data_IF_576779079968
#
_entry.id   IF_576779079968
#
_cell.length_a   1.000
_cell.length_b   1.000
_cell.length_c   1.000
_cell.angle_alpha   90.00
_cell.angle_beta   90.00
_cell.angle_gamma   90.00
#
_symmetry.space_group_name_H-M   'P 1'
#
loop_
_entity.id
_entity.type
_entity.pdbx_description
1 polymer ?
#
# COMPACT_ATOMS: atom_id res chain seq x y z
N UNK A 1 -25.33 -17.79 6.92
CA UNK A 1 -26.13 -15.98 7.27
C UNK A 1 -25.14 -15.75 5.49
N UNK A 2 -25.68 -14.90 5.21
CA UNK A 2 -25.27 -13.86 4.26
C UNK A 2 -24.37 -12.85 4.86
N UNK A 3 -23.17 -12.58 4.79
CA UNK A 3 -22.48 -11.59 5.77
C UNK A 3 -22.97 -10.43 4.57
N UNK A 4 -22.96 -8.94 4.99
CA UNK A 4 -22.46 -7.88 4.50
C UNK A 4 -20.53 -7.46 4.08
N UNK A 5 -20.46 -6.77 3.20
CA UNK A 5 -19.20 -6.21 2.65
C UNK A 5 -18.38 -6.54 3.72
N UNK A 6 -18.78 -5.51 4.66
CA UNK A 6 -17.88 -4.65 6.18
C UNK A 6 -17.64 -6.21 6.99
N UNK A 7 -18.66 -7.03 7.28
CA UNK A 7 -18.47 -8.07 7.93
C UNK A 7 -17.69 -9.42 7.92
N UNK A 8 -17.99 -9.44 6.24
CA UNK A 8 -16.76 -10.15 5.43
C UNK A 8 -15.58 -9.75 5.81
N UNK A 9 -14.98 -8.53 5.19
CA UNK A 9 -13.66 -8.14 5.50
C UNK A 9 -12.78 -8.39 6.66
N UNK A 10 -14.11 -7.71 7.92
CA UNK A 10 -13.65 -7.41 9.11
C UNK A 10 -13.70 -9.12 9.71
N UNK A 11 -14.42 -9.96 9.30
CA UNK A 11 -13.62 -11.49 9.47
C UNK A 11 -12.53 -12.02 9.50
N UNK A 12 -12.11 -11.61 8.05
CA UNK A 12 -10.91 -11.69 7.23
C UNK A 12 -9.37 -11.54 8.21
N UNK A 13 -9.90 -9.88 8.51
CA UNK A 13 -8.84 -9.30 9.65
C UNK A 13 -8.44 -10.35 10.69
N UNK A 14 -9.86 -10.39 11.11
CA UNK A 14 -10.29 -10.98 13.03
C UNK A 14 -9.67 -12.55 13.07
N UNK A 15 -9.39 -13.43 11.93
CA UNK A 15 -9.04 -14.63 11.75
C UNK A 15 -10.18 -15.57 11.86
N UNK A 16 -11.51 -15.48 11.26
CA UNK A 16 -12.70 -15.53 11.22
C UNK A 16 -13.91 -16.51 9.87
N UNK A 17 -14.42 -17.38 10.49
CA UNK A 17 -14.72 -17.94 9.10
C UNK A 17 -15.99 -16.74 8.16
N UNK A 18 -15.54 -16.66 7.48
CA UNK A 18 -16.74 -15.97 6.10
C UNK A 18 -17.55 -16.69 4.96
N UNK A 19 -18.69 -16.08 4.36
CA UNK A 19 -19.54 -16.72 3.73
C UNK A 19 -19.48 -17.25 2.38
N UNK A 20 -18.07 -16.60 2.03
CA UNK A 20 -17.67 -16.45 0.60
C UNK A 20 -16.04 -16.03 0.87
N UNK A 21 -14.90 -16.16 -0.12
CA UNK A 21 -14.09 -15.00 -0.16
C UNK A 21 -14.25 -13.91 -0.58
N UNK A 22 -13.78 -12.75 0.10
CA UNK A 22 -14.26 -11.59 -0.58
C UNK A 22 -13.38 -11.06 -1.74
N UNK A 23 -14.58 -10.04 -2.35
CA UNK A 23 -13.73 -10.23 -3.22
C UNK A 23 -13.33 -8.40 -4.13
N UNK A 24 -12.58 -7.77 -4.66
CA UNK A 24 -12.21 -6.46 -4.66
C UNK A 24 -11.62 -6.17 -5.92
N UNK A 25 -11.84 -4.61 -6.51
CA UNK A 25 -11.22 -4.51 -7.75
C UNK A 25 -10.39 -3.05 -6.78
N UNK A 26 -8.95 -3.30 -7.05
CA UNK A 26 -8.24 -2.30 -6.59
C UNK A 26 -8.42 -1.04 -7.10
N UNK A 27 -8.69 0.19 -6.61
CA UNK A 27 -8.63 1.42 -7.41
C UNK A 27 -10.22 2.16 -7.96
N UNK A 28 -11.18 1.26 -7.42
CA UNK A 28 -12.76 1.31 -7.42
C UNK A 28 -13.31 1.73 -6.25
N UNK A 29 -12.24 1.93 -5.16
CA UNK A 29 -12.82 2.30 -3.55
C UNK A 29 -13.26 3.83 -3.45
N UNK A 30 -14.63 3.97 -2.63
CA UNK A 30 -15.56 4.74 -2.42
C UNK A 30 -14.61 6.33 -2.13
N UNK A 31 -14.87 6.87 -3.11
CA UNK A 31 -13.74 8.26 -2.68
C UNK A 31 -12.14 8.31 -2.41
N UNK A 32 -11.52 7.04 -3.38
CA UNK A 32 -10.35 7.08 -3.51
C UNK A 32 -10.50 8.04 -5.09
N UNK A 33 -8.81 8.36 -5.76
CA UNK A 33 -8.61 8.84 -6.35
C UNK A 33 -9.03 9.21 -7.68
N UNK A 34 -9.46 10.60 -7.76
CA UNK A 34 -9.85 10.42 -9.18
C UNK A 34 -9.37 9.75 -10.22
N UNK A 35 -10.55 9.36 -11.14
CA UNK A 35 -10.73 8.27 -12.34
C UNK A 35 -9.44 8.98 -13.48
N UNK A 36 -8.55 8.80 -13.63
CA UNK A 36 -7.20 9.41 -14.86
C UNK A 36 -7.98 9.58 -16.28
N UNK A 37 -9.41 8.65 -16.42
CA UNK A 37 -9.96 8.73 -17.80
C UNK A 37 -11.38 8.38 -17.64
N UNK A 38 -12.47 9.20 -17.74
CA UNK A 38 -13.83 8.38 -18.13
C UNK A 38 -14.22 7.46 -18.02
N UNK A 39 -13.44 6.46 -19.27
CA UNK A 39 -13.62 5.13 -19.51
C UNK A 39 -13.85 4.16 -18.66
N UNK A 40 -13.06 4.83 -17.84
CA UNK A 40 -13.19 4.12 -16.30
C UNK A 40 -14.75 4.11 -15.18
N UNK A 41 -15.59 5.01 -16.15
CA UNK A 41 -16.79 5.55 -15.00
C UNK A 41 -17.50 4.32 -14.80
N UNK A 42 -17.56 3.66 -15.65
CA UNK A 42 -18.83 2.40 -15.92
C UNK A 42 -18.23 1.24 -15.54
N UNK A 43 -16.74 1.11 -15.23
CA UNK A 43 -16.38 0.03 -14.51
C UNK A 43 -16.01 0.51 -13.12
N UNK A 44 -15.99 1.42 -12.50
CA UNK A 44 -15.72 2.02 -10.83
C UNK A 44 -17.22 1.40 -10.64
N UNK A 45 -18.18 1.71 -11.15
CA UNK A 45 -19.32 1.82 -10.54
C UNK A 45 -19.68 0.64 -11.04
N UNK A 46 -20.24 -0.46 -11.32
CA UNK A 46 -19.87 -1.65 -11.55
C UNK A 46 -19.36 -2.28 -10.43
N UNK A 47 -17.97 -2.01 -10.30
CA UNK A 47 -17.04 -2.44 -9.00
C UNK A 47 -17.58 -1.92 -7.41
N UNK A 48 -18.25 -0.78 -7.54
CA UNK A 48 -18.83 0.07 -6.39
C UNK A 48 -20.22 -1.36 -5.92
N UNK A 49 -21.01 -1.54 -6.71
CA UNK A 49 -21.83 -2.18 -6.49
C UNK A 49 -21.55 -4.31 -6.45
N UNK A 50 -20.50 -4.79 -7.02
CA UNK A 50 -20.48 -6.05 -7.05
C UNK A 50 -19.44 -6.52 -6.03
N UNK A 51 -18.19 -5.19 -5.58
CA UNK A 51 -17.16 -6.29 -5.15
C UNK A 51 -17.50 -5.43 -3.45
N UNK A 52 -16.36 -6.20 -2.74
CA UNK A 52 -16.13 -5.91 -1.03
C UNK A 52 -15.27 -4.34 -1.21
N UNK A 53 -15.49 -3.32 -0.40
CA UNK A 53 -15.31 -2.09 -0.61
C UNK A 53 -13.95 -1.88 0.32
N UNK A 54 -12.86 -1.23 -0.18
CA UNK A 54 -11.96 -0.89 0.63
C UNK A 54 -11.94 0.56 0.67
N UNK A 55 -11.79 1.56 1.66
CA UNK A 55 -11.85 2.57 1.30
C UNK A 55 -10.02 3.34 2.32
N UNK A 56 -9.45 4.20 1.48
CA UNK A 56 -8.31 4.31 2.08
C UNK A 56 -8.75 5.78 2.70
N UNK A 57 -8.09 6.35 3.97
CA UNK A 57 -8.25 7.26 4.70
C UNK A 57 -6.56 8.21 4.46
N UNK A 58 -7.10 9.53 4.25
CA UNK A 58 -6.45 10.44 4.18
C UNK A 58 -6.79 11.30 5.47
N UNK A 59 -7.54 11.36 6.30
CA UNK A 59 -7.63 12.31 7.16
C UNK A 59 -6.98 11.95 8.59
N UNK A 60 -5.52 11.48 8.79
CA UNK A 60 -5.13 11.23 9.34
C UNK A 60 -3.87 11.90 8.67
N UNK A 61 -3.35 13.33 8.53
CA UNK A 61 -2.32 13.06 7.74
C UNK A 61 -1.35 12.99 8.80
N UNK A 62 0.30 12.70 7.94
CA UNK A 62 1.57 11.94 8.26
C UNK A 62 2.62 11.97 7.80
N UNK A 63 3.37 13.16 8.33
CA UNK A 63 5.06 13.85 7.24
C UNK A 63 5.88 13.11 8.41
N UNK A 64 6.24 12.29 7.72
CA UNK A 64 7.56 11.39 9.13
C UNK A 64 8.86 12.91 8.99
N UNK A 65 8.97 13.68 8.03
CA UNK A 65 10.41 14.38 7.64
C UNK A 65 10.41 15.55 8.80
N UNK A 66 8.95 16.55 8.58
CA UNK A 66 8.97 17.86 8.90
C UNK A 66 7.66 17.89 9.84
N UNK A 67 6.99 17.07 9.75
CA UNK A 67 5.21 17.01 10.49
C UNK A 67 4.93 18.27 10.02
N UNK A 68 3.88 19.03 11.12
CA UNK A 68 3.29 20.40 10.85
C UNK A 68 4.32 21.48 10.87
N UNK A 69 5.62 20.94 10.68
CA UNK A 69 6.56 22.43 10.09
C UNK A 69 7.23 22.26 8.83
N UNK A 70 6.68 21.42 7.61
CA UNK A 70 6.93 21.78 6.53
C UNK A 70 7.10 23.09 5.97
N UNK A 71 5.81 23.91 5.98
CA UNK A 71 6.15 25.22 5.79
C UNK A 71 7.23 26.39 6.03
N UNK A 72 7.77 26.09 7.11
CA UNK A 72 8.77 26.50 8.18
C UNK A 72 9.90 26.28 6.89
N UNK A 73 10.19 24.87 7.04
CA UNK A 73 11.29 24.12 5.77
C UNK A 73 11.20 23.72 4.64
N UNK A 74 10.24 23.82 3.72
CA UNK A 74 10.22 22.46 3.02
C UNK A 74 9.50 24.38 1.89
N UNK A 75 10.66 24.99 0.67
CA UNK A 75 10.20 25.61 -0.37
C UNK A 75 9.98 24.36 -1.39
N UNK A 76 8.86 24.83 -1.96
CA UNK A 76 8.91 23.58 -3.41
C UNK A 76 7.94 24.68 -4.48
N UNK A 77 8.45 24.40 -5.71
CA UNK A 77 7.58 25.09 -7.27
C UNK A 77 8.09 24.26 -7.89
N UNK A 78 7.14 24.27 -9.22
CA UNK A 78 7.21 23.92 -10.45
C UNK A 78 7.71 24.70 -11.55
N UNK A 79 8.76 23.69 -11.91
CA UNK A 79 8.94 24.34 -13.62
C UNK A 79 8.65 23.68 -14.89
N UNK A 80 8.42 24.26 -15.76
CA UNK A 80 7.92 24.04 -17.14
C UNK A 80 8.94 23.23 -17.78
N UNK A 81 8.22 21.98 -18.42
CA UNK A 81 9.29 21.96 -19.32
C UNK A 81 9.04 21.39 -20.76
N UNK A 82 9.42 21.27 -21.73
CA UNK A 82 9.25 21.33 -23.63
C UNK A 82 8.03 20.33 -23.42
N UNK A 83 7.50 19.57 -22.76
CA UNK A 83 6.51 18.87 -22.84
C UNK A 83 5.14 19.54 -22.11
N UNK A 84 3.87 19.74 -22.26
CA UNK A 84 2.72 20.66 -21.67
C UNK A 84 2.51 19.60 -20.44
N UNK A 85 2.66 18.51 -20.88
CA UNK A 85 1.74 17.33 -19.68
C UNK A 85 2.83 17.25 -18.20
N UNK A 86 3.86 17.61 -18.72
CA UNK A 86 5.13 17.31 -17.16
C UNK A 86 5.85 18.43 -17.36
N UNK A 87 5.88 18.76 -15.92
CA UNK A 87 6.56 19.88 -15.23
C UNK A 87 7.79 19.16 -13.81
N UNK A 88 9.13 20.00 -14.00
CA UNK A 88 10.26 19.73 -13.00
C UNK A 88 9.43 20.19 -11.32
N UNK A 89 9.22 19.60 -10.56
CA UNK A 89 9.64 19.94 -9.08
C UNK A 89 10.27 19.89 -8.43
N UNK A 90 10.68 21.12 -8.24
CA UNK A 90 11.45 21.20 -6.95
C UNK A 90 11.12 21.81 -5.31
N UNK A 91 11.94 20.82 -4.93
CA UNK A 91 11.68 21.00 -3.50
C UNK A 91 12.58 21.20 -2.87
N UNK A 92 13.40 22.33 -1.64
CA UNK A 92 14.46 22.47 -1.20
C UNK A 92 14.22 22.34 0.16
N UNK A 93 14.53 21.44 1.05
CA UNK A 93 14.84 21.64 2.54
C UNK A 93 15.49 22.53 3.05
N UNK A 94 15.15 23.68 3.51
CA UNK A 94 15.85 24.67 4.94
C UNK A 94 16.48 24.13 5.57
N UNK A 95 17.32 23.60 6.35
CA UNK A 95 17.92 22.86 7.24
C UNK A 95 18.66 23.86 8.23
N UNK A 96 18.92 23.91 9.59
CA UNK A 96 19.81 24.75 10.09
C UNK A 96 21.43 23.99 9.80
N UNK A 97 21.53 23.24 9.37
CA UNK A 97 23.13 22.68 8.81
C UNK A 97 23.13 22.99 7.29
N UNK A 98 22.00 23.93 6.59
CA UNK A 98 22.29 23.86 5.34
C UNK A 98 21.58 23.30 4.47
N UNK A 99 20.91 23.76 3.36
CA UNK A 99 19.76 23.04 2.57
C UNK A 99 20.10 21.87 1.90
N UNK A 100 19.07 21.11 1.21
CA UNK A 100 19.26 20.01 1.10
C UNK A 100 18.36 20.43 -1.04
N UNK A 101 18.50 19.40 -1.88
CA UNK A 101 17.74 19.80 -3.20
C UNK A 101 17.54 18.66 -3.63
N UNK A 102 16.12 18.78 -3.76
CA UNK A 102 14.83 17.09 -4.69
C UNK A 102 14.44 17.78 -5.82
N UNK A 103 14.88 17.60 -6.75
CA UNK A 103 14.03 17.38 -8.32
C UNK A 103 13.24 16.25 -8.55
N UNK A 104 11.68 16.21 -9.14
CA UNK A 104 11.22 15.26 -9.21
C UNK A 104 10.32 15.77 -10.68
N UNK A 105 10.37 14.52 -12.34
CA UNK A 105 9.42 14.74 -13.16
C UNK A 105 7.52 14.43 -12.81
N UNK A 106 6.98 15.22 -12.77
CA UNK A 106 5.64 15.31 -12.63
C UNK A 106 4.72 15.91 -13.37
N UNK A 107 3.83 14.34 -14.03
CA UNK A 107 2.41 14.54 -14.39
C UNK A 107 1.37 15.54 -14.40
N UNK A 108 1.43 16.14 -15.20
CA UNK A 108 -0.11 17.11 -15.02
C UNK A 108 -1.37 16.10 -15.31
N UNK A 109 -1.21 14.92 -15.86
CA UNK A 109 -2.65 14.42 -16.14
C UNK A 109 -2.40 12.76 -15.58
N UNK A 110 -1.54 12.64 -14.44
CA UNK A 110 -1.68 11.55 -13.66
C UNK A 110 -1.34 10.40 -14.31
N UNK A 111 0.01 10.72 -15.13
CA UNK A 111 0.86 9.74 -15.41
C UNK A 111 2.35 9.41 -14.13
N UNK A 112 2.64 8.35 -14.08
CA UNK A 112 4.00 7.92 -12.69
C UNK A 112 4.94 9.12 -13.21
N UNK A 113 5.14 9.39 -12.01
CA UNK A 113 6.35 10.75 -12.13
C UNK A 113 7.75 10.01 -11.67
N UNK A 114 9.09 10.50 -11.91
CA UNK A 114 10.48 9.56 -11.25
C UNK A 114 11.15 10.93 -10.80
N UNK A 115 12.11 11.04 -9.94
CA UNK A 115 12.63 11.83 -9.27
C UNK A 115 14.30 11.85 -10.18
N UNK A 116 14.20 12.99 -10.51
CA UNK A 116 15.82 13.44 -11.37
C UNK A 116 16.68 13.63 -10.62
N UNK A 117 16.79 14.19 -9.14
CA UNK A 117 17.65 14.14 -7.91
C UNK A 117 17.07 14.08 -7.10
N UNK A 118 17.73 13.15 -5.84
CA UNK A 118 17.72 13.31 -4.90
C UNK A 118 18.08 14.10 -3.62
N UNK A 119 17.51 14.21 -2.52
CA UNK A 119 17.92 15.24 -1.54
C UNK A 119 19.11 14.79 -0.72
N UNK A 120 19.19 13.17 -0.63
CA UNK A 120 20.20 12.87 0.72
C UNK A 120 21.42 11.72 -0.47
N UNK A 121 22.46 12.45 -0.72
CA UNK A 121 23.70 12.18 -1.25
C UNK A 121 24.88 11.10 -0.79
N UNK A 122 24.79 11.96 0.79
CA UNK A 122 25.96 11.41 1.40
C UNK A 122 25.69 11.78 3.21
N UNK A 123 26.42 10.94 4.21
CA UNK A 123 25.94 10.48 5.40
C UNK A 123 25.31 12.06 6.20
N UNK A 124 26.31 13.04 5.69
CA UNK A 124 25.69 14.66 6.60
C UNK A 124 24.36 15.00 6.60
N UNK A 125 23.75 14.79 4.89
CA UNK A 125 22.72 15.17 4.64
C UNK A 125 21.61 14.34 5.41
N UNK A 126 21.84 13.15 5.70
CA UNK A 126 20.93 12.45 7.16
C UNK A 126 21.21 13.87 8.31
N UNK A 127 21.93 14.31 8.36
CA UNK A 127 22.54 14.87 9.74
C UNK A 127 21.81 16.27 9.67
N UNK A 128 21.25 16.77 8.24
CA UNK A 128 20.79 17.93 8.01
C UNK A 128 19.16 17.85 8.27
N UNK A 129 18.63 16.56 7.44
CA UNK A 129 17.67 16.41 8.17
C UNK A 129 16.97 15.87 9.13
N UNK A 130 17.82 15.25 9.97
CA UNK A 130 17.41 15.33 11.45
C UNK A 130 17.64 16.85 12.29
N UNK A 131 18.01 17.58 11.80
CA UNK A 131 18.20 18.70 12.83
C UNK A 131 17.35 19.84 12.05
N UNK A 132 15.75 19.56 11.81
CA UNK A 132 14.86 20.22 11.38
C UNK A 132 14.53 19.81 12.68
N UNK A 133 13.15 20.63 13.20
CA UNK A 133 12.44 20.58 14.51
C UNK A 133 11.20 19.79 13.64
N UNK A 134 10.73 18.83 14.18
CA UNK A 134 9.65 18.02 13.96
C UNK A 134 8.29 18.38 15.21
N UNK A 135 7.21 18.83 14.70
CA UNK A 135 6.14 19.05 15.17
C UNK A 135 5.19 17.88 15.12
N UNK A 136 4.48 17.03 15.34
CA UNK A 136 3.48 16.89 14.66
C UNK A 136 2.03 17.11 14.36
N UNK A 137 1.33 16.30 13.34
CA UNK A 137 -0.10 17.07 13.05
C UNK A 137 -1.04 16.69 14.30
N UNK A 138 -1.89 17.98 14.31
CA UNK A 138 -3.01 17.85 15.15
C UNK A 138 -3.62 16.73 14.42
N UNK A 139 -4.53 15.26 15.39
CA UNK A 139 -5.64 14.25 14.93
C UNK A 139 -6.66 14.84 14.49
N UNK A 140 -7.63 14.59 13.47
CA UNK A 140 -8.44 14.90 13.37
C UNK A 140 -8.96 14.17 12.32
N UNK A 141 -10.15 13.23 13.36
CA UNK A 141 -11.17 11.93 12.00
C UNK A 141 -12.44 12.28 11.97
N UNK A 142 -12.42 13.94 11.61
CA UNK A 142 -13.16 13.90 10.76
C UNK A 142 -13.60 13.27 9.05
N UNK A 143 -12.64 13.27 8.60
CA UNK A 143 -12.69 12.61 6.79
C UNK A 143 -12.51 11.19 7.72
N UNK A 144 -12.26 10.69 8.46
CA UNK A 144 -12.75 9.14 8.55
C UNK A 144 -14.25 9.13 9.00
N UNK A 145 -14.97 9.89 9.42
CA UNK A 145 -16.17 9.58 9.84
C UNK A 145 -17.28 9.84 9.01
N UNK A 146 -16.67 10.71 8.16
CA UNK A 146 -17.69 10.71 6.71
C UNK A 146 -17.39 9.70 5.84
N UNK A 147 -15.99 9.31 5.14
CA UNK A 147 -15.60 7.90 4.83
C UNK A 147 -16.70 6.34 5.15
N UNK A 148 -16.69 6.51 6.72
CA UNK A 148 -17.34 5.21 7.28
C UNK A 148 -18.59 5.51 6.98
N UNK A 149 -19.61 6.43 7.41
CA UNK A 149 -20.74 6.91 6.73
C UNK A 149 -21.17 6.32 5.34
N UNK A 150 -20.28 7.11 4.64
CA UNK A 150 -20.71 7.08 3.25
C UNK A 150 -20.28 5.10 3.02
N UNK A 151 -19.38 4.60 3.39
CA UNK A 151 -19.05 3.18 2.84
C UNK A 151 -19.97 2.54 3.93
N UNK A 152 -20.24 2.67 5.13
CA UNK A 152 -21.69 1.69 5.51
C UNK A 152 -21.42 0.28 5.52
N UNK A 153 -22.10 -0.16 5.59
CA UNK A 153 -21.83 -2.29 5.16
C UNK A 153 -21.65 -2.71 4.12
N UNK A 154 -20.82 -1.45 2.74
CA UNK A 154 -20.33 -1.93 1.73
C UNK A 154 -18.95 -2.15 1.76
N UNK A 155 -18.36 -1.64 2.96
CA UNK A 155 -16.86 -1.95 3.08
C UNK A 155 -16.46 -1.54 4.05
N UNK A 156 -14.68 -1.54 4.55
CA UNK A 156 -14.18 -1.58 5.34
C UNK A 156 -12.96 0.38 4.81
N UNK A 157 -13.17 1.19 5.78
CA UNK A 157 -12.43 2.29 5.64
C UNK A 157 -10.94 1.98 6.48
N UNK A 158 -9.87 2.10 5.42
CA UNK A 158 -8.24 1.79 5.75
C UNK A 158 -7.94 3.07 6.44
N UNK A 159 -6.72 2.72 7.75
CA UNK A 159 -6.38 4.29 7.68
C UNK A 159 -4.87 4.04 7.18
N UNK A 160 -4.73 5.22 6.46
CA UNK A 160 -3.15 4.81 5.61
C UNK A 160 -1.95 5.17 6.92
N UNK A 161 -0.80 4.60 6.73
CA UNK A 161 0.10 5.39 7.07
C UNK A 161 1.49 5.40 6.21
N UNK A 162 2.58 6.28 6.96
CA UNK A 162 3.81 5.99 5.93
C UNK A 162 4.55 5.36 6.32
N UNK A 163 5.59 4.67 5.12
CA UNK A 163 6.30 3.56 6.00
C UNK A 163 7.89 4.13 6.02
N UNK A 164 8.11 3.72 7.27
CA UNK A 164 9.53 4.80 7.71
C UNK A 164 10.76 4.85 6.75
N UNK A 165 11.08 3.13 6.24
CA UNK A 165 12.14 3.22 5.41
C UNK A 165 11.54 3.38 3.58
N UNK A 166 10.40 3.47 3.46
CA UNK A 166 10.04 3.86 2.09
C UNK A 166 9.97 5.45 1.97
N UNK A 167 9.77 6.29 3.21
CA UNK A 167 10.22 7.82 3.35
C UNK A 167 11.52 8.01 3.44
N UNK A 168 12.51 7.20 4.40
CA UNK A 168 13.82 7.23 3.77
C UNK A 168 14.11 7.29 2.12
N UNK A 169 13.86 6.04 1.50
CA UNK A 169 13.71 5.90 0.39
C UNK A 169 13.57 6.90 -0.50
N UNK A 170 12.47 7.47 -0.88
CA UNK A 170 11.98 8.88 -1.46
C UNK A 170 13.13 10.05 -1.23
N UNK A 171 13.91 10.24 -0.27
CA UNK A 171 15.06 11.19 -0.18
C UNK A 171 16.31 10.81 -0.96
N UNK A 172 16.25 9.09 -0.96
CA UNK A 172 17.97 9.37 -1.30
C UNK A 172 17.72 7.84 -2.63
N UNK A 173 16.49 7.48 -3.24
CA UNK A 173 16.83 6.78 -3.77
C UNK A 173 17.11 5.02 -3.92
N UNK A 174 16.54 3.91 -4.60
CA UNK A 174 16.99 2.74 -4.09
C UNK A 174 18.99 2.53 -4.32
N UNK A 175 19.36 3.39 -5.16
CA UNK A 175 20.47 3.20 -5.68
C UNK A 175 21.57 3.44 -3.85
N UNK A 176 21.54 4.84 -3.40
CA UNK A 176 21.70 5.07 -2.62
C UNK A 176 21.70 4.33 -1.15
N UNK A 177 20.46 4.12 -1.15
CA UNK A 177 19.91 2.87 0.26
C UNK A 177 20.83 1.94 0.16
N UNK A 178 20.72 1.12 -1.10
CA UNK A 178 21.77 -0.09 -1.16
C UNK A 178 22.95 0.45 -0.49
N UNK A 179 23.83 0.89 -0.80
CA UNK A 179 25.08 1.91 -0.70
C UNK A 179 24.76 1.99 0.89
N UNK A 180 24.35 2.49 1.31
CA UNK A 180 23.65 2.73 2.70
C UNK A 180 23.68 1.80 3.79
N UNK A 181 22.78 0.90 3.01
CA UNK A 181 23.12 -0.37 3.73
C UNK A 181 24.25 -0.86 4.44
N UNK A 182 25.57 -0.71 3.37
CA UNK A 182 26.48 -1.58 3.56
C UNK A 182 27.52 -0.46 3.97
N UNK A 183 27.50 0.62 3.45
CA UNK A 183 28.67 1.65 4.04
C UNK A 183 28.16 2.94 5.27
N UNK A 184 27.12 3.29 5.27
CA UNK A 184 26.92 4.20 6.33
C UNK A 184 25.44 3.72 7.12
N UNK A 185 25.45 2.21 7.26
CA UNK A 185 23.89 1.65 8.17
C UNK A 185 24.07 2.31 9.25
N UNK A 186 24.51 2.79 10.09
CA UNK A 186 24.15 3.51 11.44
C UNK A 186 23.49 4.92 11.22
N UNK A 187 23.75 5.41 10.06
CA UNK A 187 23.36 6.68 9.52
C UNK A 187 21.74 5.97 9.01
N UNK A 188 21.96 5.41 8.25
CA UNK A 188 20.79 4.97 7.53
C UNK A 188 19.28 4.38 9.03
N UNK A 189 19.87 3.61 9.75
CA UNK A 189 19.17 3.47 11.26
C UNK A 189 18.96 4.39 11.94
N UNK A 190 19.46 5.31 12.16
CA UNK A 190 19.25 6.80 12.89
C UNK A 190 18.11 7.16 12.12
N UNK A 191 17.99 7.19 10.95
CA UNK A 191 16.88 8.07 9.87
C UNK A 191 15.80 7.59 10.00
N UNK A 192 15.85 6.04 9.29
CA UNK A 192 14.78 4.84 9.79
C UNK A 192 14.13 4.89 11.11
N UNK A 193 14.85 4.98 12.09
CA UNK A 193 14.87 4.63 13.32
C UNK A 193 13.65 5.65 13.79
N UNK A 194 14.09 6.99 13.71
CA UNK A 194 13.56 8.08 13.67
C UNK A 194 12.40 8.10 13.30
N UNK A 195 12.30 8.15 11.83
CA UNK A 195 11.05 7.73 11.66
C UNK A 195 10.02 6.97 11.69
N UNK A 196 10.00 5.94 12.02
CA UNK A 196 9.64 4.87 12.53
C UNK A 196 8.90 5.18 14.48
N UNK A 197 9.66 6.12 14.98
CA UNK A 197 9.05 6.37 16.35
C UNK A 197 8.26 7.00 16.14
N UNK A 198 8.60 8.47 14.92
CA UNK A 198 7.36 9.44 14.77
C UNK A 198 6.05 8.94 14.17
N UNK A 199 6.59 8.37 13.75
CA UNK A 199 4.92 7.01 13.23
C UNK A 199 4.23 6.15 14.37
N UNK A 200 4.95 5.76 15.34
CA UNK A 200 4.65 5.04 16.36
C UNK A 200 3.80 6.46 17.08
N UNK A 201 4.04 7.34 17.45
CA UNK A 201 4.25 8.65 18.36
C UNK A 201 2.69 8.86 17.67
N UNK A 202 2.26 9.00 16.33
CA UNK A 202 1.61 9.31 15.38
C UNK A 202 0.43 8.42 15.47
N UNK A 203 0.26 7.30 15.58
CA UNK A 203 -0.69 6.01 15.34
C UNK A 203 -1.33 5.95 17.21
N UNK A 204 -0.42 6.17 17.70
CA UNK A 204 -0.41 6.03 19.20
C UNK A 204 -2.04 7.53 19.60
N UNK A 205 -1.78 8.96 18.73
CA UNK A 205 -3.02 9.66 18.90
C UNK A 205 -3.25 9.46 18.13
N UNK A 206 -3.85 9.00 16.73
CA UNK A 206 -4.36 8.23 16.03
C UNK A 206 -5.96 7.36 16.99
N UNK A 207 -5.28 5.95 17.63
CA UNK A 207 -5.81 5.17 18.10
C UNK A 207 -6.91 5.97 19.35
N UNK A 208 -5.93 6.99 20.11
CA UNK A 208 -6.42 7.98 21.34
C UNK A 208 -7.64 8.47 20.62
N UNK A 209 -8.43 8.20 19.33
CA UNK A 209 -9.40 8.81 19.24
C UNK A 209 -10.64 7.95 18.79
N UNK A 210 -10.30 6.69 19.26
CA UNK A 210 -11.02 5.71 19.47
C UNK A 210 -11.27 4.97 18.23
N UNK A 211 -10.90 5.15 16.90
CA UNK A 211 -10.98 4.74 15.80
C UNK A 211 -10.77 3.21 15.88
N UNK A 212 -11.33 2.50 15.45
CA UNK A 212 -11.82 1.09 15.00
C UNK A 212 -11.44 0.71 13.63
N UNK A 213 -10.32 0.57 13.07
CA UNK A 213 -10.62 0.05 11.66
C UNK A 213 -8.83 -0.49 11.27
N UNK A 214 -8.84 -1.38 9.96
CA UNK A 214 -7.38 -1.49 9.85
C UNK A 214 -6.36 -0.43 9.35
N UNK A 215 -5.38 -0.05 9.76
CA UNK A 215 -4.54 0.55 9.20
C UNK A 215 -3.28 -0.42 8.36
N UNK A 216 -2.88 0.60 7.29
CA UNK A 216 -2.10 0.20 6.09
C UNK A 216 -1.26 0.59 5.65
N UNK A 217 -0.36 0.05 4.89
CA UNK A 217 0.74 0.72 4.20
C UNK A 217 1.84 -0.37 3.08
N UNK A 218 2.28 0.60 2.58
CA UNK A 218 3.27 0.25 1.56
C UNK A 218 4.86 0.58 2.12
N UNK A 219 5.46 -0.44 0.77
CA UNK A 219 7.00 0.07 1.09
C UNK A 219 8.29 -0.75 1.46
N UNK A 220 7.54 -2.25 2.67
CA UNK A 220 8.51 -3.21 2.98
C UNK A 220 9.45 -3.85 1.43
N UNK A 221 8.70 -3.73 0.66
CA UNK A 221 9.35 -4.60 -0.95
C UNK A 221 10.95 -3.90 -0.84
N UNK A 222 11.17 -2.64 -0.75
CA UNK A 222 12.26 -1.83 -1.00
C UNK A 222 13.31 -2.79 0.02
N UNK A 223 13.28 -3.45 1.03
CA UNK A 223 14.01 -4.32 1.69
C UNK A 223 14.24 -6.13 1.08
N UNK A 224 13.37 -6.20 0.39
CA UNK A 224 13.13 -7.67 -0.10
C UNK A 224 14.52 -7.81 -1.35
N UNK A 225 14.93 -8.77 -1.89
CA UNK A 225 16.32 -9.11 -2.55
C UNK A 225 15.20 -8.88 -3.84
N UNK A 226 15.89 -8.40 -5.22
CA UNK A 226 17.32 -8.62 -5.50
C UNK A 226 18.62 -7.42 -4.79
N UNK A 227 17.39 -5.86 -4.41
CA UNK A 227 18.49 -5.22 -3.75
C UNK A 227 18.74 -5.26 -2.37
N UNK A 228 18.22 -5.72 -1.51
CA UNK A 228 19.17 -5.90 -0.66
C UNK A 228 18.64 -7.40 0.40
N UNK A 229 19.42 -7.48 1.44
CA UNK A 229 18.72 -9.07 1.97
C UNK A 229 18.03 -8.89 3.41
N UNK A 230 17.87 -10.52 3.65
CA UNK A 230 17.12 -10.83 5.06
C UNK A 230 17.43 -10.12 6.17
N UNK A 231 18.76 -9.44 6.41
CA UNK A 231 19.15 -8.77 7.66
C UNK A 231 18.60 -7.72 7.41
N UNK A 232 18.71 -6.76 6.13
CA UNK A 232 18.03 -5.20 6.13
C UNK A 232 16.80 -5.40 6.46
N UNK A 233 16.23 -6.49 5.64
CA UNK A 233 14.52 -7.09 6.47
C UNK A 233 14.32 -6.61 7.50
N UNK A 234 15.23 -7.73 8.20
CA UNK A 234 15.28 -7.81 9.62
C UNK A 234 15.44 -6.22 10.69
N UNK A 235 16.02 -5.59 10.43
CA UNK A 235 16.71 -4.22 11.04
C UNK A 235 15.46 -3.39 10.14
N UNK A 236 15.67 -3.14 9.24
CA UNK A 236 14.78 -1.78 8.72
C UNK A 236 13.22 -1.92 8.74
N UNK A 237 12.90 -3.29 8.34
CA UNK A 237 11.17 -3.00 8.68
C UNK A 237 11.21 -4.03 9.48
N UNK A 238 11.13 -5.28 10.00
CA UNK A 238 10.64 -6.28 10.90
C UNK A 238 10.51 -5.53 12.06
N UNK A 239 11.64 -5.11 12.60
CA UNK A 239 12.50 -4.62 14.31
C UNK A 239 11.73 -3.05 14.39
N UNK A 240 11.62 -2.62 13.10
CA UNK A 240 10.84 -1.20 13.09
C UNK A 240 9.21 -1.22 12.85
N UNK A 241 8.59 -2.21 12.58
CA UNK A 241 6.92 -1.92 12.17
C UNK A 241 6.68 -3.64 13.36
N UNK A 242 6.96 -4.05 14.21
CA UNK A 242 6.37 -5.29 14.77
C UNK A 242 6.05 -3.99 15.91
N UNK A 243 6.84 -2.79 16.78
CA UNK A 243 6.17 -2.60 17.59
C UNK A 243 4.78 -1.52 17.42
N UNK A 244 4.61 -1.45 16.24
CA UNK A 244 3.37 -0.48 15.43
C UNK A 244 2.21 -1.50 15.61
N UNK A 245 2.84 -2.89 15.35
CA UNK A 245 1.61 -3.80 14.66
C UNK A 245 0.95 -4.40 16.16
N UNK A 246 2.22 -4.10 17.11
CA UNK A 246 1.86 -4.44 18.76
C UNK A 246 0.44 -3.32 18.86
N UNK A 247 1.53 -2.15 19.08
CA UNK A 247 -0.04 -1.21 19.51
C UNK A 247 -1.22 -1.03 18.74
N UNK A 248 -1.01 -1.34 17.25
CA UNK A 248 -2.57 -1.39 16.68
C UNK A 248 -3.17 -2.47 17.23
N UNK A 249 -2.55 -3.69 17.39
CA UNK A 249 -3.40 -4.69 18.11
C UNK A 249 -4.01 -4.17 19.40
N UNK A 250 -3.26 -3.86 20.48
CA UNK A 250 -3.30 -3.47 21.51
C UNK A 250 -4.84 -2.25 21.60
N UNK A 251 -4.59 -1.46 20.55
CA UNK A 251 -5.63 -0.79 20.06
C UNK A 251 -7.09 -1.13 19.70
N UNK A 252 -6.79 -2.43 19.77
CA UNK A 252 -8.27 -3.44 18.98
C UNK A 252 -8.48 -3.24 17.59
N UNK A 253 -7.02 -2.56 16.83
CA UNK A 253 -7.31 -2.42 15.28
C UNK A 253 -6.38 -3.68 14.45
N UNK A 254 -6.41 -3.87 13.43
CA UNK A 254 -6.25 -4.13 12.85
C UNK A 254 -4.79 -4.21 11.35
N UNK A 255 -3.99 -4.78 10.99
CA UNK A 255 -2.77 -4.43 10.22
C UNK A 255 -2.96 -4.87 8.60
N UNK A 256 -2.96 -3.55 7.92
CA UNK A 256 -2.74 -4.77 6.17
C UNK A 256 -1.68 -4.05 5.53
N UNK A 257 -0.78 -4.71 5.06
CA UNK A 257 0.43 -4.67 4.13
C UNK A 257 0.76 -5.08 2.98
N UNK A 258 0.56 -3.97 2.31
CA UNK A 258 1.09 -4.21 0.63
C UNK A 258 3.03 -4.09 0.28
N UNK A 259 3.09 -5.43 0.02
CA UNK A 259 4.45 -5.50 -0.59
C UNK A 259 4.59 -6.16 -1.85
N UNK A 260 5.31 -5.88 -2.90
CA UNK A 260 5.87 -6.27 -3.99
C UNK A 260 6.95 -7.09 -3.96
N UNK A 261 6.65 -7.92 -5.15
CA UNK A 261 8.48 -8.91 -5.24
C UNK A 261 7.84 -10.25 -4.74
N UNK A 262 9.64 -10.15 -4.58
CA UNK A 262 9.42 -11.62 -3.93
C UNK A 262 9.29 -12.13 -2.28
N UNK A 263 7.83 -11.63 -2.24
CA UNK A 263 7.59 -11.78 -0.79
C UNK A 263 7.35 -13.37 0.10
N UNK A 264 7.98 -14.42 -0.91
CA UNK A 264 7.41 -15.97 -0.43
C UNK A 264 8.24 -16.46 0.72
N UNK A 265 9.70 -16.34 0.89
CA UNK A 265 10.37 -16.55 1.69
C UNK A 265 10.20 -15.77 3.25
N UNK A 266 9.74 -14.02 2.85
CA UNK A 266 9.36 -13.44 4.20
C UNK A 266 8.06 -13.65 4.75
N UNK A 267 6.87 -14.61 3.91
CA UNK A 267 5.92 -14.41 5.07
C UNK A 267 5.79 -14.70 6.49
N UNK A 268 6.63 -15.50 6.47
CA UNK A 268 6.86 -16.18 8.26
C UNK A 268 6.95 -14.85 8.74
N UNK A 269 7.85 -13.94 8.19
CA UNK A 269 8.33 -12.60 9.12
C UNK A 269 7.21 -11.28 8.85
N UNK A 270 6.73 -11.75 7.93
CA UNK A 270 5.20 -10.60 8.19
C UNK A 270 4.10 -11.23 8.92
N UNK A 271 4.37 -12.73 9.34
CA UNK A 271 3.02 -13.42 10.36
C UNK A 271 3.70 -13.11 11.62
N UNK A 272 4.82 -13.27 12.25
CA UNK A 272 5.46 -12.69 13.15
C UNK A 272 5.26 -11.45 13.65
N UNK A 273 5.35 -10.33 12.95
CA UNK A 273 5.46 -9.14 12.61
C UNK A 273 4.38 -8.95 13.33
N UNK A 274 3.31 -9.72 12.83
CA UNK A 274 1.49 -8.91 13.02
C UNK A 274 0.80 -8.95 11.96
N UNK A 275 1.33 -8.81 10.90
CA UNK A 275 0.31 -8.41 9.92
C UNK A 275 -0.91 -9.32 9.95
N UNK A 276 -2.10 -8.60 9.69
CA UNK A 276 -3.36 -9.37 9.42
C UNK A 276 -3.71 -9.86 7.88
N UNK A 277 -3.51 -9.32 7.12
CA UNK A 277 -3.87 -9.00 5.82
C UNK A 277 -2.28 -8.95 4.85
N UNK A 278 -2.01 -9.67 3.87
CA UNK A 278 -0.66 -9.29 2.77
C UNK A 278 -1.38 -9.31 1.92
N UNK A 279 -0.93 -8.42 0.98
CA UNK A 279 -0.91 -7.81 -0.71
C UNK A 279 0.08 -7.15 -1.27
N UNK A 280 0.44 -7.81 -2.37
CA UNK A 280 -0.84 -8.43 -3.63
C UNK A 280 -0.46 -9.94 -3.54
N UNK A 281 1.25 -10.39 -3.19
CA UNK A 281 1.05 -12.45 -3.58
C UNK A 281 1.32 -12.44 -4.70
N UNK A 282 2.39 -11.37 -5.49
CA UNK A 282 2.52 -11.80 -6.95
C UNK A 282 3.09 -13.03 -7.71
N UNK A 283 2.56 -13.44 -8.52
CA UNK A 283 2.79 -14.47 -9.05
C UNK A 283 3.98 -15.25 -9.20
N UNK A 284 4.87 -16.24 -9.35
CA UNK A 284 6.07 -16.65 -9.16
C UNK A 284 5.99 -16.14 -11.11
N UNK A 285 7.45 -15.90 -11.46
CA UNK A 285 7.52 -15.14 -12.37
C UNK A 285 6.53 -14.49 -13.63
N UNK A 286 6.06 -13.50 -12.18
CA UNK A 286 5.28 -12.34 -12.72
C UNK A 286 5.22 -11.55 -11.64
N UNK A 287 6.52 -11.02 -11.43
CA UNK A 287 6.81 -9.95 -10.81
C UNK A 287 7.60 -10.31 -9.46
N UNK A 288 6.51 -11.31 -8.80
CA UNK A 288 6.74 -11.69 -7.60
C UNK A 288 7.57 -13.49 -7.35
N UNK A 289 6.99 -14.03 -6.64
CA UNK A 289 7.83 -15.44 -6.68
C UNK A 289 6.49 -16.20 -5.58
N UNK A 290 5.41 -16.03 -5.45
CA UNK A 290 4.28 -16.53 -4.79
C UNK A 290 3.53 -17.91 -5.34
N UNK A 291 3.70 -18.91 -4.90
CA UNK A 291 2.64 -20.26 -5.57
C UNK A 291 1.94 -19.84 -4.32
N UNK A 292 0.59 -19.36 -4.95
CA UNK A 292 -0.43 -19.24 -3.49
C UNK A 292 -0.65 -20.09 -3.07
N UNK A 293 -1.44 -21.72 -3.73
CA UNK A 293 -1.45 -22.97 -3.08
C UNK A 293 -0.92 -23.40 -2.20
N UNK A 294 0.72 -23.36 -2.58
CA UNK A 294 1.96 -24.03 -1.44
C UNK A 294 1.48 -22.73 -0.21
N UNK A 295 1.80 -21.81 -0.38
CA UNK A 295 1.82 -20.35 0.48
C UNK A 295 0.42 -20.81 1.62
N UNK A 296 -0.51 -21.32 0.81
CA UNK A 296 -2.18 -21.53 1.44
C UNK A 296 -1.92 -22.78 2.25
N UNK A 297 -1.28 -23.77 1.66
CA UNK A 297 -1.29 -25.06 2.48
C UNK A 297 -0.20 -24.97 3.72
N UNK A 298 1.40 -24.39 3.50
CA UNK A 298 1.99 -24.22 4.56
C UNK A 298 1.82 -23.21 5.63
N UNK A 299 0.96 -22.07 5.67
CA UNK A 299 0.87 -20.88 6.24
C UNK A 299 -0.73 -20.97 7.10
N UNK A 300 -1.75 -21.57 6.01
CA UNK A 300 -3.30 -21.53 5.96
C UNK A 300 -4.04 -20.57 6.69
N UNK A 301 -4.38 -20.49 7.44
CA UNK A 301 -5.02 -18.96 8.17
C UNK A 301 -4.45 -18.12 9.18
N UNK A 302 -3.01 -18.74 9.49
CA UNK A 302 -2.20 -17.68 9.87
C UNK A 302 -1.97 -16.51 9.78
N UNK A 303 -2.09 -15.87 8.20
CA UNK A 303 -2.44 -14.74 7.82
C UNK A 303 -3.78 -14.19 6.48
N UNK A 304 -4.31 -13.53 6.60
CA UNK A 304 -4.95 -13.20 5.28
C UNK A 304 -4.47 -12.80 3.64
N UNK A 305 -5.07 -13.32 2.92
CA UNK A 305 -4.48 -13.45 1.74
C UNK A 305 -5.02 -12.57 0.78
N UNK A 306 -4.18 -11.28 0.36
CA UNK A 306 -4.93 -10.81 -0.91
C UNK A 306 -3.93 -10.56 -2.25
N UNK A 307 -4.69 -10.99 -3.27
CA UNK A 307 -4.21 -10.96 -3.99
C UNK A 307 -5.30 -12.10 -5.29
N UNK A 308 -4.30 -13.03 -6.26
CA UNK A 308 -2.87 -12.68 -6.60
C UNK A 308 -3.17 -12.66 -8.10
N UNK A 309 -3.90 -11.72 -9.04
CA UNK A 309 -4.16 -11.50 -10.47
C UNK A 309 -3.36 -10.26 -10.78
N UNK A 310 -2.23 -10.92 -11.45
CA UNK A 310 -1.45 -9.54 -11.72
C UNK A 310 -2.60 -8.70 -13.14
N UNK A 311 -2.02 -7.58 -12.73
CA UNK A 311 -2.97 -6.33 -13.75
C UNK A 311 -2.44 -6.18 -14.92
N UNK A 312 -1.52 -6.53 -15.30
CA UNK A 312 -1.11 -6.96 -16.60
C UNK A 312 -1.93 -8.12 -17.25
N UNK A 313 -2.27 -9.00 -16.68
CA UNK A 313 -3.08 -10.57 -17.32
C UNK A 313 -4.31 -9.97 -17.51
N UNK A 314 -4.93 -8.58 -16.68
CA UNK A 314 -6.26 -8.22 -17.44
C UNK A 314 -6.08 -7.09 -18.35
N UNK A 315 -4.67 -6.95 -18.33
CA UNK A 315 -4.66 -5.78 -19.45
C UNK A 315 -4.36 -6.35 -20.69
N UNK A 316 -3.91 -7.76 -20.94
CA UNK A 316 -3.38 -8.50 -21.86
C UNK A 316 -4.42 -9.92 -22.60
N UNK A 317 -4.59 -10.58 -20.86
CA UNK A 317 -5.49 -11.98 -21.61
C UNK A 317 -6.83 -11.70 -22.62
N UNK A 318 -6.88 -12.95 -22.86
CA UNK A 318 -8.12 -13.06 -23.73
C UNK A 318 -9.27 -13.46 -22.71
N UNK A 319 -10.54 -13.70 -23.26
CA UNK A 319 -11.27 -13.85 -21.79
C UNK A 319 -11.44 -15.30 -21.33
N UNK A 320 -11.05 -16.44 -22.46
CA UNK A 320 -10.88 -17.56 -21.86
C UNK A 320 -9.35 -17.48 -20.97
N UNK A 321 -8.66 -17.04 -20.82
CA UNK A 321 -7.19 -17.01 -20.07
C UNK A 321 -7.49 -16.15 -18.77
N UNK A 322 -8.79 -15.19 -18.91
CA UNK A 322 -8.88 -14.31 -17.69
C UNK A 322 -9.49 -15.01 -16.53
N UNK A 323 -10.56 -15.58 -17.24
CA UNK A 323 -11.19 -16.53 -16.45
C UNK A 323 -10.37 -17.90 -15.70
N UNK A 324 -9.75 -18.74 -16.32
CA UNK A 324 -9.08 -19.46 -16.03
C UNK A 324 -8.05 -18.90 -15.37
N UNK A 325 -7.90 -18.17 -14.97
CA UNK A 325 -6.63 -17.07 -14.03
C UNK A 325 -7.41 -17.00 -13.28
N UNK A 326 -8.72 -16.44 -13.02
CA UNK A 326 -9.67 -15.87 -11.66
C UNK A 326 -9.65 -17.23 -11.29
N UNK A 327 -10.66 -18.58 -11.76
CA UNK A 327 -11.09 -19.71 -10.75
C UNK A 327 -9.88 -20.63 -10.62
N UNK A 328 -8.36 -19.86 -10.96
CA UNK A 328 -6.88 -20.95 -10.38
C UNK A 328 -7.36 -20.15 -9.35
N UNK A 329 -6.91 -18.60 -9.10
CA UNK A 329 -6.51 -17.99 -8.01
C UNK A 329 -7.64 -18.37 -6.89
N UNK A 330 -8.64 -17.71 -6.56
CA UNK A 330 -9.69 -18.33 -5.91
C UNK A 330 -9.80 -19.98 -5.71
N UNK A 331 -9.44 -21.26 -6.40
CA UNK A 331 -9.24 -22.24 -6.39
C UNK A 331 -8.24 -22.29 -4.66
N UNK A 332 -7.24 -21.53 -5.50
CA UNK A 332 -6.01 -21.72 -4.55
C UNK A 332 -6.26 -21.01 -3.04
N UNK A 333 -6.38 -19.71 -2.98
CA UNK A 333 -6.84 -18.62 -1.76
C UNK A 333 -8.42 -19.39 -1.19
N UNK A 334 -9.24 -19.33 -1.45
CA UNK A 334 -10.40 -19.89 -0.87
C UNK A 334 -10.09 -20.90 0.61
N UNK A 335 -9.37 -22.14 -0.20
CA UNK A 335 -9.08 -23.08 1.20
C UNK A 335 -8.19 -22.42 2.57
N UNK A 336 -7.79 -21.08 2.82
CA UNK A 336 -7.26 -20.56 4.00
C UNK A 336 -8.13 -19.94 4.64
N UNK A 337 -9.49 -19.83 3.96
CA UNK A 337 -10.64 -19.13 4.87
C UNK A 337 -10.80 -18.00 5.00
N UNK A 338 -9.78 -16.97 4.48
CA UNK A 338 -9.07 -16.00 4.51
C UNK A 338 -8.65 -15.15 3.05
N UNK A 339 -9.37 -15.27 2.63
CA UNK A 339 -9.05 -15.16 0.96
C UNK A 339 -9.77 -13.29 0.39
N UNK A 340 -9.00 -12.65 -0.34
CA UNK A 340 -9.74 -11.80 -0.88
C UNK A 340 -9.31 -11.99 -2.41
N UNK A 341 -9.99 -11.86 -3.28
CA UNK A 341 -9.30 -11.85 -5.16
C UNK A 341 -9.67 -10.80 -5.25
N UNK A 342 -8.16 -10.03 -5.40
CA UNK A 342 -7.68 -8.78 -5.90
C UNK A 342 -6.29 -8.90 -7.00
N UNK A 343 -6.29 -7.50 -7.87
CA UNK A 343 -5.46 -7.12 -8.83
C UNK A 343 -4.61 -7.01 -7.86
N UNK A 344 -3.26 -7.25 -8.48
CA UNK A 344 -1.87 -6.69 -8.20
C UNK A 344 -1.61 -5.39 -7.74
N UNK A 345 -2.66 -4.00 -8.77
CA UNK A 345 -2.59 -2.96 -9.29
C UNK A 345 -3.92 -2.35 -9.12
N UNK A 346 -3.55 -0.93 -8.95
CA UNK A 346 -4.95 -0.32 -9.07
C UNK A 346 -5.33 -0.26 -10.56
N UNK A 347 -6.62 0.05 -11.20
CA UNK A 347 -6.91 -0.58 -12.59
C UNK A 347 -6.28 0.93 -13.31
N UNK A 348 -6.82 1.98 -12.82
CA UNK A 348 -7.03 3.42 -13.31
C UNK A 348 -5.79 4.07 -13.33
N UNK A 349 -4.69 3.24 -13.36
CA UNK A 349 -3.31 3.68 -13.52
C UNK A 349 -3.16 4.63 -14.86
N UNK A 350 -3.60 3.77 -16.17
CA UNK A 350 -3.37 3.80 -17.12
C UNK A 350 -4.04 4.98 -18.14
N UNK A 351 -3.76 6.41 -18.53
CA UNK A 351 -4.17 7.44 -18.82
C UNK A 351 -5.50 6.88 -20.02
N UNK A 352 -4.76 6.58 -21.20
CA UNK A 352 -5.59 6.23 -21.86
C UNK A 352 -5.79 4.57 -22.23
N UNK A 353 -6.78 4.18 -21.29
CA UNK A 353 -7.21 2.62 -21.34
C UNK A 353 -7.93 2.28 -22.91
N UNK A 354 -7.45 1.02 -23.52
CA UNK A 354 -7.59 0.08 -24.55
C UNK A 354 -9.12 -0.33 -24.30
N UNK A 355 -9.71 -0.50 -25.31
CA UNK A 355 -11.52 -0.72 -25.27
C UNK A 355 -11.11 -2.33 -24.91
N UNK A 356 -10.33 -3.25 -25.27
CA UNK A 356 -9.61 -4.08 -24.79
C UNK A 356 -9.76 -4.81 -23.36
N UNK A 357 -9.11 -3.32 -22.33
CA UNK A 357 -9.13 -3.62 -20.83
C UNK A 357 -10.07 -2.95 -20.16
N UNK A 358 -11.01 -2.05 -20.61
CA UNK A 358 -12.11 -1.94 -20.33
C UNK A 358 -13.02 -3.38 -20.54
N UNK A 359 -12.92 -3.88 -21.38
CA UNK A 359 -13.61 -4.92 -21.45
C UNK A 359 -13.53 -6.24 -20.58
N UNK A 360 -12.10 -6.29 -20.45
CA UNK A 360 -11.33 -7.68 -18.99
C UNK A 360 -11.81 -7.00 -18.24
N UNK A 361 -11.64 -5.88 -17.53
CA UNK A 361 -12.15 -5.32 -15.98
C UNK A 361 -13.96 -5.69 -16.17
N UNK A 362 -14.74 -5.60 -16.70
CA UNK A 362 -15.77 -5.84 -16.78
C UNK A 362 -16.16 -7.40 -16.66
N UNK A 363 -15.53 -8.24 -17.16
CA UNK A 363 -15.26 -9.26 -17.21
C UNK A 363 -14.68 -9.79 -16.13
N UNK A 364 -13.60 -9.11 -15.46
CA UNK A 364 -12.85 -9.26 -14.34
C UNK A 364 -13.93 -9.40 -12.80
N UNK A 365 -15.08 -8.43 -13.22
CA UNK A 365 -16.11 -8.04 -12.38
C UNK A 365 -17.01 -9.69 -12.12
N UNK A 366 -17.20 -9.73 -13.39
CA UNK A 366 -18.12 -10.73 -13.29
C UNK A 366 -17.25 -12.24 -13.14
N UNK A 367 -16.52 -12.38 -13.83
CA UNK A 367 -16.25 -14.20 -13.23
C UNK A 367 -15.37 -14.18 -12.21
N UNK A 368 -15.15 -12.92 -11.35
CA UNK A 368 -14.36 -12.62 -10.13
C UNK A 368 -15.66 -12.76 -8.92
N UNK A 369 -16.81 -12.72 -9.38
CA UNK A 369 -18.18 -12.54 -8.19
C UNK A 369 -18.45 -14.52 -8.69
N UNK A 370 -18.44 -14.79 -9.83
CA UNK A 370 -19.33 -15.97 -9.83
C UNK A 370 -18.07 -17.24 -9.35
N UNK A 371 -17.02 -16.68 -9.59
CA UNK A 371 -15.78 -17.49 -8.96
C UNK A 371 -15.75 -17.59 -7.62
N UNK A 372 -15.86 -16.71 -6.50
CA UNK A 372 -16.21 -16.62 -5.12
C UNK A 372 -17.42 -16.98 -4.96
N UNK A 373 -18.57 -17.15 -5.62
CA UNK A 373 -19.71 -17.20 -5.10
C UNK A 373 -20.09 -18.92 -5.10
N UNK A 374 -19.31 -19.55 -6.30
CA UNK A 374 -18.73 -21.26 -6.05
C UNK A 374 -18.48 -21.63 -4.12
N UNK A 375 -17.79 -20.95 -3.79
CA UNK A 375 -16.91 -21.48 -2.53
C UNK A 375 -18.32 -20.68 -1.19
N UNK A 376 -19.38 -20.60 -1.79
CA UNK A 376 -19.96 -20.22 -0.72
C UNK A 376 -20.54 -21.05 0.16
N UNK A 377 -20.74 -20.85 1.47
CA UNK A 377 -20.74 -21.46 2.52
C UNK A 377 -22.55 -21.41 3.44
#
# INVERSE_FOLDING_TARGET
MKLTSRERIMRIFRNQETDRPAFKLWGAEFGSYPLLHRDYEPVAALAQENTDLFGGCGGFPADLITGANREKYVEQWDEDTAKPTWKIRHTVYHTPLGDLHQREMISTIGEPGYTLEYCVKEPEDIEKLLSMEYTPYPVDRSDFDLRERRLGDKGVTMISLPHAAYTAQTLMGSETLAYFCIDYRQELAQLIGTYADRRLQHTKRVLATGVKAPFAWVGPELFLPPLVGPEEFREFVYDCDKPLCDLIHEGGCHVWVHSHGSVNDFIESFIGMGVDVLNPLEPAGKGGDVQLDKAVEKYGSRIGWEGNIEIKDILLADPQQLRALIDECVRCGAPSGRFILCPSAGFNEYVAPTQRYIENLRLYLTYGLEAVEKYRR
#
